data_IF_792026617899
#
_entry.id   IF_792026617899
#
_cell.length_a   1.000
_cell.length_b   1.000
_cell.length_c   1.000
_cell.angle_alpha   90.00
_cell.angle_beta   90.00
_cell.angle_gamma   90.00
#
_symmetry.space_group_name_H-M   'P 1'
#
loop_
_entity.id
_entity.type
_entity.pdbx_description
1 polymer ?
#
# COMPACT_ATOMS: atom_id res chain seq x y z
N UNK A 1 -7.55 24.19 -23.46
CA UNK A 1 -8.44 23.37 -22.29
C UNK A 1 -7.59 22.94 -20.96
N UNK A 2 -7.41 23.74 -20.13
CA UNK A 2 -6.51 23.74 -19.20
C UNK A 2 -6.92 23.95 -17.81
N UNK A 3 -8.82 24.16 -17.56
CA UNK A 3 -9.36 24.13 -16.60
C UNK A 3 -9.91 22.79 -15.88
N UNK A 4 -9.89 22.27 -16.66
CA UNK A 4 -10.65 20.54 -16.08
C UNK A 4 -9.28 20.33 -15.33
N UNK A 5 -8.08 20.10 -15.39
CA UNK A 5 -7.01 19.67 -15.09
C UNK A 5 -6.74 19.99 -13.17
N UNK A 6 -6.61 21.12 -13.57
CA UNK A 6 -6.93 21.86 -12.22
C UNK A 6 -7.58 21.85 -11.24
N UNK A 7 -8.50 21.24 -11.57
CA UNK A 7 -9.84 21.00 -10.51
C UNK A 7 -9.29 19.43 -9.77
N UNK A 8 -9.15 18.64 -10.50
CA UNK A 8 -8.15 17.51 -9.85
C UNK A 8 -6.73 17.32 -9.06
N UNK A 9 -5.81 18.66 -9.31
CA UNK A 9 -5.13 19.09 -8.45
C UNK A 9 -5.28 18.50 -7.12
N UNK A 10 -6.47 19.61 -6.24
CA UNK A 10 -6.83 19.05 -4.73
C UNK A 10 -6.97 17.83 -4.48
N UNK A 11 -7.70 17.34 -5.48
CA UNK A 11 -8.42 16.12 -4.80
C UNK A 11 -7.32 15.03 -4.75
N UNK A 12 -6.57 15.49 -5.97
CA UNK A 12 -5.28 13.98 -5.68
C UNK A 12 -4.15 14.30 -4.93
N UNK A 13 -4.17 15.48 -4.32
CA UNK A 13 -3.22 15.91 -3.45
C UNK A 13 -3.74 15.51 -1.72
N UNK A 14 -5.20 15.78 -1.82
CA UNK A 14 -5.55 15.40 -0.84
C UNK A 14 -5.58 13.65 -0.56
N UNK A 15 -5.94 13.03 -1.92
CA UNK A 15 -6.12 11.52 -1.99
C UNK A 15 -5.09 10.74 -1.80
N UNK A 16 -3.62 11.20 -2.38
CA UNK A 16 -2.41 11.10 -2.60
C UNK A 16 -1.54 11.30 -0.69
N UNK A 17 -1.76 12.08 0.00
CA UNK A 17 -1.60 12.59 1.01
C UNK A 17 -1.97 12.12 2.23
N UNK A 18 -3.24 11.26 2.45
CA UNK A 18 -3.90 10.27 2.70
C UNK A 18 -3.79 9.12 2.52
N UNK A 19 -3.39 8.26 1.67
CA UNK A 19 -3.01 7.07 1.28
C UNK A 19 -1.18 7.27 1.82
N UNK A 20 -0.65 8.20 1.62
CA UNK A 20 0.85 8.49 2.27
C UNK A 20 0.70 8.00 3.63
N UNK A 21 0.08 9.22 4.29
CA UNK A 21 0.14 9.08 5.73
C UNK A 21 -0.45 8.05 6.30
N UNK A 22 -1.27 7.02 5.90
CA UNK A 22 -1.93 5.53 6.38
C UNK A 22 -0.30 4.95 6.04
N UNK A 23 0.53 4.93 4.36
CA UNK A 23 1.61 3.86 4.66
C UNK A 23 2.31 4.11 4.75
N UNK A 24 2.94 5.69 6.57
CA UNK A 24 3.80 5.78 6.90
C UNK A 24 3.42 5.70 8.04
N UNK A 25 2.16 5.89 8.59
CA UNK A 25 1.29 6.18 9.81
C UNK A 25 1.64 4.71 10.40
N UNK A 26 1.01 3.32 9.76
CA UNK A 26 0.85 2.47 10.19
C UNK A 26 2.07 1.38 10.07
N UNK A 27 3.17 1.55 9.44
CA UNK A 27 4.59 1.18 9.44
C UNK A 27 4.94 1.55 10.95
N UNK A 28 5.32 2.78 10.94
CA UNK A 28 5.68 4.16 11.92
C UNK A 28 4.76 3.43 13.31
N UNK A 29 3.57 3.02 13.88
CA UNK A 29 3.27 2.45 14.61
C UNK A 29 3.49 1.18 14.90
N UNK A 30 3.34 -0.04 13.99
CA UNK A 30 3.92 -1.09 13.99
C UNK A 30 5.18 -0.49 14.80
N UNK A 31 6.10 -0.22 14.10
CA UNK A 31 8.01 -0.09 14.44
C UNK A 31 7.81 0.12 16.09
N UNK A 32 6.75 1.35 16.87
CA UNK A 32 6.77 1.79 17.75
C UNK A 32 6.42 0.74 18.62
N UNK A 33 5.37 0.05 18.27
CA UNK A 33 4.96 -1.65 19.11
C UNK A 33 6.24 -2.80 19.28
N UNK A 34 7.01 -2.74 18.07
CA UNK A 34 7.90 -3.63 18.24
C UNK A 34 8.93 -3.40 18.76
N UNK A 35 9.38 -2.33 18.94
CA UNK A 35 10.26 -1.39 19.70
C UNK A 35 10.52 -1.50 21.19
N UNK A 36 9.43 -0.98 21.25
CA UNK A 36 8.39 -0.79 22.97
C UNK A 36 8.42 -2.48 23.33
N UNK A 37 8.43 -3.44 23.08
CA UNK A 37 8.20 -4.63 23.14
C UNK A 37 6.93 -4.31 24.04
N UNK A 38 6.01 -3.86 22.83
CA UNK A 38 4.46 -4.29 23.70
C UNK A 38 3.84 -5.42 22.98
N UNK A 39 4.51 -5.43 21.87
CA UNK A 39 4.30 -6.65 21.06
C UNK A 39 5.43 -7.94 21.51
N UNK A 40 5.04 -9.09 21.56
CA UNK A 40 6.02 -9.86 22.33
C UNK A 40 6.88 -10.61 20.32
N UNK A 41 7.88 -10.91 20.42
CA UNK A 41 8.58 -11.06 19.13
C UNK A 41 8.52 -13.32 19.46
N UNK A 42 7.77 -13.81 18.70
CA UNK A 42 7.96 -15.02 18.59
C UNK A 42 9.20 -15.72 18.90
N UNK A 43 9.53 -16.50 19.15
CA UNK A 43 10.73 -17.71 19.56
C UNK A 43 11.14 -18.48 18.68
N UNK A 44 10.33 -19.29 17.98
CA UNK A 44 10.26 -20.18 16.85
C UNK A 44 11.45 -20.07 16.22
N UNK A 45 12.06 -20.58 15.51
CA UNK A 45 12.69 -21.03 14.48
C UNK A 45 12.30 -20.59 13.16
N UNK A 46 12.47 -20.18 12.20
CA UNK A 46 11.71 -20.21 10.64
C UNK A 46 12.12 -21.73 10.26
N UNK A 47 12.09 -23.14 10.92
CA UNK A 47 12.01 -23.74 9.66
C UNK A 47 11.04 -24.44 9.53
N UNK A 48 10.78 -25.47 8.36
CA UNK A 48 9.59 -26.28 8.07
C UNK A 48 8.41 -25.62 7.84
N UNK A 49 7.23 -25.62 8.79
CA UNK A 49 5.88 -25.19 9.03
C UNK A 49 6.11 -23.38 8.63
N UNK A 50 7.29 -22.95 9.48
CA UNK A 50 6.85 -21.28 9.44
C UNK A 50 7.95 -20.83 8.33
N UNK A 51 8.66 -21.45 7.65
CA UNK A 51 9.45 -21.01 6.28
C UNK A 51 8.11 -20.80 5.94
N UNK A 52 7.07 -22.06 5.39
CA UNK A 52 6.23 -21.84 4.41
C UNK A 52 5.09 -21.18 4.58
N UNK A 53 4.89 -20.62 6.24
CA UNK A 53 3.77 -19.22 6.33
C UNK A 53 4.64 -17.83 5.39
N UNK A 54 6.17 -17.53 5.87
CA UNK A 54 7.20 -16.70 5.25
C UNK A 54 6.67 -16.48 3.65
N UNK A 55 6.74 -17.87 3.00
CA UNK A 55 6.57 -17.48 1.71
C UNK A 55 4.96 -17.57 1.17
N UNK A 56 4.41 -17.89 1.91
CA UNK A 56 2.53 -17.32 2.11
C UNK A 56 2.67 -16.24 1.69
N UNK A 57 3.22 -15.93 2.99
CA UNK A 57 3.01 -14.27 2.97
C UNK A 57 3.33 -13.34 2.38
N UNK A 58 4.87 -13.78 1.86
CA UNK A 58 5.21 -13.44 0.63
C UNK A 58 4.75 -12.90 -0.13
N UNK A 59 3.49 -14.62 -0.60
CA UNK A 59 2.90 -14.61 -2.10
C UNK A 59 1.84 -13.51 -1.96
N UNK A 60 1.06 -13.52 -0.55
CA UNK A 60 0.19 -12.22 -0.45
C UNK A 60 0.24 -10.70 -0.71
N UNK A 61 1.34 -10.63 -0.48
CA UNK A 61 2.04 -8.54 -0.20
C UNK A 61 1.96 -8.98 -1.78
N UNK A 62 2.91 -9.66 -2.72
CA UNK A 62 3.07 -9.42 -3.72
C UNK A 62 1.42 -9.66 -5.11
N UNK A 63 0.49 -10.60 -4.65
CA UNK A 63 -0.63 -10.60 -5.14
C UNK A 63 -1.45 -9.35 -5.17
N UNK A 64 -1.44 -8.40 -3.64
CA UNK A 64 -2.01 -7.53 -3.23
C UNK A 64 -1.13 -6.13 -3.87
N UNK A 65 -0.01 -6.25 -4.54
CA UNK A 65 0.93 -5.81 -5.16
C UNK A 65 0.44 -5.84 -6.50
N UNK A 66 0.33 -6.84 -7.21
CA UNK A 66 -0.12 -7.04 -8.24
C UNK A 66 -1.93 -6.83 -8.79
N UNK A 67 -2.58 -6.45 -7.60
CA UNK A 67 -3.45 -6.50 -7.63
C UNK A 67 -3.89 -5.03 -7.52
N UNK A 68 -3.04 -4.51 -7.20
CA UNK A 68 -3.21 -2.57 -6.79
C UNK A 68 -2.70 -2.19 -8.00
N UNK A 69 -2.12 -2.55 -9.26
CA UNK A 69 -1.31 -2.59 -9.97
C UNK A 69 -2.44 -2.70 -11.25
N UNK A 70 -3.54 -3.80 -11.19
CA UNK A 70 -3.96 -4.17 -12.58
C UNK A 70 -5.17 -3.11 -12.17
N UNK A 71 -6.16 -2.81 -10.57
CA UNK A 71 -7.09 -1.85 -10.65
C UNK A 71 -6.74 -0.71 -11.44
N UNK A 72 -5.37 -0.27 -10.56
CA UNK A 72 -5.27 1.50 -10.87
C UNK A 72 -4.76 1.70 -12.38
N UNK A 73 -4.34 0.25 -13.06
CA UNK A 73 -4.60 0.61 -14.66
C UNK A 73 -5.50 0.39 -15.15
N UNK A 74 -6.45 0.18 -14.72
CA UNK A 74 -8.29 -0.60 -14.92
C UNK A 74 -8.90 1.38 -14.85
N UNK A 75 -8.30 1.36 -13.67
CA UNK A 75 -8.83 2.90 -13.20
C UNK A 75 -8.49 4.08 -14.57
N UNK A 76 -7.31 4.04 -14.66
CA UNK A 76 -6.86 5.14 -15.58
C UNK A 76 -7.71 5.04 -16.71
N UNK A 77 -7.71 3.68 -17.50
CA UNK A 77 -8.18 3.66 -18.70
C UNK A 77 -9.33 3.89 -18.65
N UNK A 78 -10.13 3.89 -18.03
CA UNK A 78 -11.87 4.08 -17.96
C UNK A 78 -11.91 5.66 -17.45
N UNK A 79 -11.16 6.24 -17.24
CA UNK A 79 -10.63 8.10 -16.29
C UNK A 79 -11.61 8.83 -17.06
N UNK A 80 -11.17 8.90 -18.44
CA UNK A 80 -11.78 9.25 -19.48
C UNK A 80 -13.12 9.15 -19.28
N UNK A 81 -14.04 8.27 -19.47
CA UNK A 81 -15.54 8.01 -19.59
C UNK A 81 -15.92 8.33 -17.99
N UNK A 82 -15.48 8.82 -16.91
CA UNK A 82 -16.56 8.99 -16.15
C UNK A 82 -16.91 10.65 -16.06
N UNK A 83 -18.01 10.83 -15.68
CA UNK A 83 -18.37 11.90 -15.87
C UNK A 83 -17.42 13.21 -14.98
N UNK A 84 -17.31 14.31 -15.12
CA UNK A 84 -15.87 15.78 -14.65
C UNK A 84 -16.66 15.22 -13.47
N UNK A 85 -18.07 15.68 -13.07
CA UNK A 85 -18.17 15.75 -11.12
C UNK A 85 -18.10 14.98 -10.67
N UNK A 86 -17.73 13.33 -11.11
CA UNK A 86 -17.57 12.55 -10.24
C UNK A 86 -15.55 11.81 -10.13
N UNK A 87 -15.17 12.27 -11.27
CA UNK A 87 -13.54 12.33 -11.58
C UNK A 87 -12.48 12.42 -9.88
N UNK A 88 -12.98 13.62 -9.07
CA UNK A 88 -12.17 13.76 -7.89
C UNK A 88 -12.25 12.41 -6.78
N UNK A 89 -13.80 11.79 -6.81
CA UNK A 89 -14.14 11.43 -5.84
C UNK A 89 -13.34 9.37 -5.98
N UNK A 90 -13.07 9.23 -7.75
CA UNK A 90 -12.82 8.54 -8.25
C UNK A 90 -10.87 8.32 -7.93
N UNK A 91 -10.56 9.19 -8.15
CA UNK A 91 -9.44 9.63 -7.48
C UNK A 91 -9.06 9.23 -5.77
N UNK A 92 -9.60 10.00 -5.55
CA UNK A 92 -9.58 9.17 -3.86
C UNK A 92 -9.89 8.05 -3.43
N UNK A 93 -11.15 7.78 -3.53
CA UNK A 93 -11.25 6.51 -3.87
C UNK A 93 -9.84 5.22 -3.90
N UNK A 94 -9.67 5.80 -5.03
CA UNK A 94 -8.29 4.58 -5.80
C UNK A 94 -6.99 4.85 -5.53
N UNK A 95 -6.70 5.97 -4.75
CA UNK A 95 -5.74 6.33 -3.69
C UNK A 95 -6.10 5.80 -2.25
N UNK A 96 -6.72 5.68 -1.67
CA UNK A 96 -7.42 5.13 -0.54
C UNK A 96 -7.54 3.70 -0.23
N UNK A 97 -7.98 2.93 -1.37
CA UNK A 97 -8.19 1.56 -1.47
C UNK A 97 -6.67 0.63 -2.04
N UNK A 98 -6.29 1.69 -2.49
CA UNK A 98 -4.66 1.31 -2.74
C UNK A 98 -3.54 1.07 -1.74
N UNK A 99 -3.76 2.41 -0.47
CA UNK A 99 -3.36 2.30 0.73
C UNK A 99 -4.04 1.04 1.37
N UNK A 100 -4.79 0.85 1.57
CA UNK A 100 -5.43 -0.29 2.17
C UNK A 100 -4.86 -1.58 2.09
N UNK A 101 -5.08 -1.90 0.59
CA UNK A 101 -4.63 -2.80 0.41
C UNK A 101 -2.81 -3.45 0.63
N UNK A 102 -2.39 -2.45 0.33
CA UNK A 102 -0.75 -2.35 1.02
C UNK A 102 -0.83 -2.33 2.40
N UNK A 103 -1.25 -2.15 3.40
CA UNK A 103 -0.99 -2.29 4.31
C UNK A 103 -1.10 -3.51 4.73
N UNK A 104 -2.01 -4.53 3.78
CA UNK A 104 -1.77 -5.95 4.18
C UNK A 104 0.08 -6.91 4.57
N UNK A 105 1.22 -6.01 3.87
CA UNK A 105 2.55 -5.97 3.66
C UNK A 105 2.78 -5.97 5.41
N UNK A 106 2.41 -4.66 5.98
CA UNK A 106 2.54 -4.43 7.03
C UNK A 106 1.78 -5.78 8.38
N UNK A 107 0.56 -6.23 8.53
CA UNK A 107 -0.03 -7.48 8.76
C UNK A 107 0.52 -8.21 8.83
N UNK A 108 1.36 -8.58 7.26
CA UNK A 108 2.12 -9.79 7.27
C UNK A 108 3.26 -9.94 8.06
N UNK A 109 3.74 -8.65 8.15
CA UNK A 109 5.32 -8.27 9.05
C UNK A 109 5.00 -8.54 10.79
N UNK A 110 3.63 -8.37 10.94
CA UNK A 110 3.44 -7.98 12.54
C UNK A 110 3.05 -10.07 12.93
N UNK A 111 2.31 -10.63 11.55
CA UNK A 111 2.09 -11.74 11.94
C UNK A 111 3.23 -12.79 11.85
N UNK A 112 4.26 -12.44 10.89
CA UNK A 112 5.57 -12.88 11.04
C UNK A 112 6.47 -12.72 12.57
N UNK A 113 6.30 -11.26 12.37
CA UNK A 113 6.92 -11.03 14.22
C UNK A 113 6.50 -12.16 15.72
N UNK A 114 5.76 -12.29 15.99
CA UNK A 114 4.67 -12.96 16.46
C UNK A 114 4.95 -14.27 16.16
N UNK A 115 5.48 -15.20 15.02
CA UNK A 115 5.69 -16.45 15.21
C UNK A 115 7.50 -16.22 14.97
N UNK A 116 8.09 -15.52 14.47
CA UNK A 116 9.78 -16.01 14.74
C UNK A 116 10.45 -14.92 14.57
N UNK A 117 10.15 -13.79 15.60
CA UNK A 117 11.22 -12.67 15.47
C UNK A 117 12.35 -12.17 15.68
N UNK A 118 12.25 -12.60 17.05
CA UNK A 118 13.53 -13.11 17.34
C UNK A 118 14.26 -13.46 16.70
N UNK A 119 14.17 -14.36 15.55
CA UNK A 119 15.44 -15.29 14.55
C UNK A 119 15.15 -14.98 13.14
N UNK A 120 14.27 -13.72 12.82
CA UNK A 120 14.31 -13.40 11.57
C UNK A 120 13.91 -11.94 11.67
N UNK A 121 14.15 -11.24 12.07
CA UNK A 121 13.66 -9.65 12.00
C UNK A 121 13.88 -8.96 11.13
N UNK A 122 14.87 -9.43 10.64
CA UNK A 122 15.38 -8.61 9.03
C UNK A 122 13.76 -8.93 7.94
N UNK A 123 13.70 -10.21 8.26
CA UNK A 123 12.16 -10.55 7.08
C UNK A 123 11.40 -9.70 7.56
N UNK A 124 10.63 -9.59 8.79
CA UNK A 124 9.84 -8.83 9.65
C UNK A 124 9.87 -7.04 9.06
N UNK A 125 10.78 -6.37 9.42
CA UNK A 125 11.39 -5.32 8.83
C UNK A 125 11.00 -5.54 7.23
N UNK A 126 11.59 -5.75 6.61
CA UNK A 126 11.24 -6.17 5.06
C UNK A 126 9.59 -6.28 4.47
N UNK A 127 8.56 -6.67 5.01
CA UNK A 127 7.34 -6.73 5.16
C UNK A 127 6.49 -5.32 5.69
N UNK A 128 7.45 -4.64 6.84
CA UNK A 128 7.06 -3.69 7.31
C UNK A 128 7.24 -1.93 6.37
N UNK A 129 8.29 -2.29 5.79
CA UNK A 129 9.36 -1.35 5.35
C UNK A 129 8.59 -1.17 3.80
N UNK A 130 8.20 -2.11 2.76
CA UNK A 130 7.41 -2.56 1.61
C UNK A 130 6.04 -2.02 1.38
N UNK A 131 5.23 -1.95 2.61
CA UNK A 131 4.05 -0.51 2.63
C UNK A 131 3.99 0.27 1.87
N UNK A 132 5.34 1.24 2.43
CA UNK A 132 5.42 2.98 1.92
C UNK A 132 5.93 2.31 0.34
N UNK A 133 7.05 1.94 0.13
CA UNK A 133 7.64 1.48 -0.94
C UNK A 133 6.66 0.94 -2.21
N UNK A 134 5.65 0.45 -1.86
CA UNK A 134 4.77 -0.36 -2.61
C UNK A 134 3.49 0.58 -3.07
N UNK A 135 3.47 1.90 -2.09
CA UNK A 135 2.69 2.84 -2.24
C UNK A 135 3.25 3.90 -3.47
N UNK A 136 4.53 4.28 -3.01
CA UNK A 136 4.80 4.98 -3.77
C UNK A 136 5.20 4.27 -5.23
N UNK A 137 5.88 3.25 -5.48
CA UNK A 137 5.65 2.86 -7.15
C UNK A 137 4.27 2.17 -7.92
N UNK A 138 3.15 2.08 -6.95
CA UNK A 138 1.86 1.47 -7.54
C UNK A 138 1.08 2.55 -8.04
N UNK A 139 0.84 3.33 -7.06
CA UNK A 139 -0.27 4.28 -6.52
C UNK A 139 0.05 5.33 -7.87
N UNK A 140 -0.71 5.21 -9.08
CA UNK A 140 -1.17 6.87 -9.39
C UNK A 140 -0.62 7.87 -9.20
N UNK A 141 0.63 8.51 -9.94
CA UNK A 141 0.96 10.20 -9.85
C UNK A 141 -0.07 10.99 -10.74
N UNK A 142 -0.39 12.39 -10.01
CA UNK A 142 -0.81 12.96 -11.14
C UNK A 142 -0.66 13.32 -12.47
N UNK A 143 0.46 13.16 -13.16
CA UNK A 143 0.61 13.21 -14.14
C UNK A 143 -0.08 12.15 -14.85
N UNK A 144 -0.09 10.62 -14.39
CA UNK A 144 -0.40 9.79 -15.11
C UNK A 144 -2.34 9.87 -14.92
N UNK A 145 -2.83 10.47 -14.13
CA UNK A 145 -4.13 11.11 -13.97
C UNK A 145 -4.91 12.40 -14.93
N UNK A 146 -3.64 13.00 -15.29
CA UNK A 146 -3.93 13.62 -16.20
C UNK A 146 -3.53 13.54 -17.57
N UNK A 147 -2.75 12.77 -17.89
CA UNK A 147 -2.68 11.94 -19.28
C UNK A 147 -3.43 10.63 -19.81
N UNK A 148 -4.43 10.67 -18.86
CA UNK A 148 -5.29 9.72 -19.24
C UNK A 148 -7.15 10.72 -19.06
N UNK A 149 -6.74 11.81 -19.30
CA UNK A 149 -7.79 12.32 -19.28
C UNK A 149 -7.60 13.01 -21.62
N UNK A 150 -6.39 13.17 -21.69
CA UNK A 150 -5.89 13.33 -22.99
C UNK A 150 -5.90 12.29 -23.94
N UNK A 151 -5.74 11.07 -23.32
CA UNK A 151 -5.41 9.90 -24.29
C UNK A 151 -7.28 9.37 -24.61
#
# INVERSE_FOLDING_TARGET
MSGGTEALRSPHRVAYGAGLALCLGTPGLIAALLLSGAVPAGTQPPEGGLEQVGYLLTGFVFLSATWVWWRSTRALQAFREVPEAQRPSVIFREGLVSALALESSCLCGLIYWMLVGSHSPRHVWGFILMTPLLFLALVPRFPRWARALDS
#
